data_IF_127348408576
#
_entry.id   IF_127348408576
#
_cell.length_a   1.000
_cell.length_b   1.000
_cell.length_c   1.000
_cell.angle_alpha   90.00
_cell.angle_beta   90.00
_cell.angle_gamma   90.00
#
_symmetry.space_group_name_H-M   'P 1'
#
loop_
_entity.id
_entity.type
_entity.pdbx_description
1 polymer ?
#
# COMPACT_ATOMS: atom_id res chain seq x y z
N UNK A 1 -14.32 -100.10 -23.37
CA UNK A 1 -13.61 -99.68 -24.69
C UNK A 1 -13.14 -98.48 -23.49
N UNK A 2 -12.22 -98.39 -23.41
CA UNK A 2 -11.17 -97.19 -23.08
C UNK A 2 -11.68 -96.01 -22.65
N UNK A 3 -11.73 -95.54 -21.37
CA UNK A 3 -11.57 -94.15 -20.75
C UNK A 3 -10.61 -93.49 -20.73
N UNK A 4 -10.21 -92.60 -20.95
CA UNK A 4 -8.91 -92.02 -20.92
C UNK A 4 -8.62 -90.91 -19.60
N UNK A 5 -8.20 -91.31 -18.58
CA UNK A 5 -7.96 -90.55 -17.61
C UNK A 5 -7.30 -88.81 -18.08
N UNK A 6 -7.82 -87.70 -17.36
CA UNK A 6 -6.88 -86.42 -17.67
C UNK A 6 -6.74 -85.96 -16.16
N UNK A 7 -5.01 -85.48 -16.18
CA UNK A 7 -4.62 -85.42 -14.95
C UNK A 7 -4.33 -83.83 -15.38
N UNK A 8 -5.31 -83.31 -14.00
CA UNK A 8 -4.90 -81.68 -13.95
C UNK A 8 -3.98 -81.41 -12.75
N UNK A 9 -3.00 -80.56 -13.56
CA UNK A 9 -1.98 -80.44 -13.14
C UNK A 9 -2.56 -78.94 -12.21
N UNK A 10 -2.34 -78.95 -11.12
CA UNK A 10 -2.67 -77.69 -10.11
C UNK A 10 -1.45 -76.83 -10.10
N UNK A 11 -1.52 -75.59 -10.69
CA UNK A 11 -0.58 -74.75 -10.66
C UNK A 11 -0.57 -73.84 -9.29
N UNK A 12 0.54 -74.14 -8.53
CA UNK A 12 0.94 -73.74 -7.55
C UNK A 12 1.57 -72.02 -7.65
N UNK A 13 0.17 -70.80 -7.56
CA UNK A 13 0.26 -69.37 -7.28
C UNK A 13 1.03 -69.20 -6.24
N UNK A 14 2.25 -68.90 -6.66
CA UNK A 14 3.21 -68.02 -5.60
C UNK A 14 2.93 -66.23 -5.73
N UNK A 15 2.57 -66.27 -4.09
CA UNK A 15 1.61 -65.35 -3.69
C UNK A 15 3.24 -63.96 -3.64
N UNK A 16 3.26 -63.24 -3.67
CA UNK A 16 4.12 -62.10 -3.86
C UNK A 16 4.44 -61.66 -2.62
N UNK A 17 5.94 -61.54 -2.05
CA UNK A 17 6.24 -61.04 -0.64
C UNK A 17 5.70 -60.47 -0.07
N UNK A 18 5.36 -60.33 0.90
CA UNK A 18 5.18 -59.06 1.76
C UNK A 18 5.61 -58.35 2.40
N UNK A 19 7.54 -58.41 1.84
CA UNK A 19 8.32 -57.21 2.08
C UNK A 19 8.11 -55.87 1.59
N UNK A 20 8.00 -56.07 0.39
CA UNK A 20 7.49 -54.32 -0.55
C UNK A 20 6.69 -53.61 0.13
N UNK A 21 5.46 -53.76 0.72
CA UNK A 21 4.49 -53.33 1.31
C UNK A 21 5.16 -51.85 2.11
N UNK A 22 5.61 -52.74 3.43
CA UNK A 22 6.49 -52.11 4.07
C UNK A 22 7.64 -50.99 3.92
N UNK A 23 8.31 -51.34 3.06
CA UNK A 23 9.64 -50.43 2.39
C UNK A 23 9.10 -49.26 1.63
N UNK A 24 7.68 -49.45 1.17
CA UNK A 24 6.96 -48.53 0.18
C UNK A 24 6.21 -47.56 1.16
N UNK A 25 5.98 -48.08 1.91
CA UNK A 25 4.93 -47.17 3.19
C UNK A 25 5.84 -46.26 4.42
N UNK A 26 7.63 -46.93 4.72
CA UNK A 26 8.36 -46.14 4.87
C UNK A 26 9.14 -45.20 3.77
N UNK A 27 9.09 -45.87 2.52
CA UNK A 27 9.65 -44.88 1.74
C UNK A 27 8.81 -43.40 1.15
N UNK A 28 7.21 -43.96 1.41
CA UNK A 28 6.82 -42.47 1.19
C UNK A 28 6.13 -41.32 3.09
N UNK A 29 6.21 -42.23 3.99
CA UNK A 29 6.72 -41.80 4.77
C UNK A 29 7.65 -40.33 5.00
N UNK A 30 9.16 -41.30 4.59
CA UNK A 30 9.84 -40.16 4.29
C UNK A 30 9.98 -38.95 3.03
N UNK A 31 9.52 -39.49 2.05
CA UNK A 31 9.68 -38.05 1.40
C UNK A 31 8.00 -37.64 1.66
N UNK A 32 7.30 -37.68 2.34
CA UNK A 32 6.56 -36.69 3.51
C UNK A 32 6.67 -35.91 4.54
N UNK A 33 7.56 -36.32 5.08
CA UNK A 33 8.55 -36.29 6.09
C UNK A 33 9.88 -35.20 5.88
N UNK A 34 10.26 -35.50 4.99
CA UNK A 34 10.93 -34.35 3.64
C UNK A 34 10.55 -33.49 3.52
N UNK A 35 9.25 -33.29 2.58
CA UNK A 35 8.10 -32.24 1.90
C UNK A 35 7.91 -31.49 2.92
N UNK A 36 7.77 -31.81 4.31
CA UNK A 36 7.29 -30.64 5.53
C UNK A 36 8.52 -30.48 6.20
N UNK A 37 9.17 -31.01 6.54
CA UNK A 37 10.44 -30.54 7.04
C UNK A 37 11.38 -29.46 6.41
N UNK A 38 11.72 -29.99 5.01
CA UNK A 38 12.92 -28.79 4.83
C UNK A 38 12.03 -27.40 4.69
N UNK A 39 10.66 -27.31 4.21
CA UNK A 39 10.13 -26.11 4.52
C UNK A 39 10.07 -25.31 5.26
N UNK A 40 9.41 -26.52 6.42
CA UNK A 40 9.63 -26.29 7.91
C UNK A 40 10.94 -25.28 8.45
N UNK A 41 12.21 -25.82 8.01
CA UNK A 41 13.57 -25.95 8.65
C UNK A 41 13.96 -24.70 7.96
N UNK A 42 13.67 -24.31 6.51
CA UNK A 42 13.99 -23.48 5.87
C UNK A 42 13.23 -22.22 6.67
N UNK A 43 11.96 -22.16 6.64
CA UNK A 43 10.92 -21.07 7.24
C UNK A 43 11.66 -20.74 8.73
N UNK A 44 12.42 -21.93 9.31
CA UNK A 44 12.65 -21.09 10.64
C UNK A 44 13.80 -21.11 10.87
N UNK A 45 14.56 -20.99 9.71
CA UNK A 45 15.88 -20.55 9.40
C UNK A 45 16.22 -19.38 9.25
N UNK A 46 15.16 -19.35 7.96
CA UNK A 46 14.83 -17.51 7.50
C UNK A 46 14.36 -16.57 8.37
N UNK A 47 13.46 -16.68 9.62
CA UNK A 47 12.92 -16.33 10.67
C UNK A 47 13.85 -16.04 11.90
N UNK A 48 14.68 -17.26 11.86
CA UNK A 48 16.14 -16.56 13.09
C UNK A 48 16.87 -15.81 12.95
N UNK A 49 16.89 -15.59 10.89
CA UNK A 49 18.28 -15.09 11.02
C UNK A 49 18.05 -13.60 10.12
N UNK A 50 16.91 -12.77 10.74
CA UNK A 50 16.97 -11.69 10.20
C UNK A 50 17.96 -10.32 11.13
N UNK A 51 17.87 -9.75 10.17
CA UNK A 51 19.14 -8.27 11.28
C UNK A 51 18.64 -7.56 10.48
N UNK A 52 18.59 -6.45 11.77
CA UNK A 52 18.21 -5.09 11.44
C UNK A 52 19.40 -4.34 11.56
N UNK A 53 18.90 -2.79 10.97
CA UNK A 53 20.13 -1.94 11.25
C UNK A 53 19.18 -0.83 10.69
N UNK A 54 19.88 0.09 10.89
CA UNK A 54 19.69 1.99 10.32
C UNK A 54 21.02 2.33 9.57
N UNK A 55 20.31 3.51 8.69
CA UNK A 55 20.94 4.15 7.68
C UNK A 55 20.51 5.52 8.17
N UNK A 56 21.59 6.62 7.91
CA UNK A 56 20.66 8.05 8.43
C UNK A 56 21.54 9.45 7.19
N UNK A 57 21.08 9.75 6.20
CA UNK A 57 21.61 10.61 5.87
C UNK A 57 21.09 12.51 5.97
N UNK A 58 21.14 12.77 4.72
CA UNK A 58 20.80 14.50 4.80
C UNK A 58 21.06 14.95 3.70
N UNK A 59 21.05 16.16 3.70
CA UNK A 59 21.51 17.16 3.14
C UNK A 59 22.95 17.87 2.57
N UNK A 60 23.99 17.20 3.45
CA UNK A 60 25.34 17.63 3.30
C UNK A 60 25.55 19.24 3.36
N UNK A 61 24.75 20.10 3.62
CA UNK A 61 24.75 21.53 4.22
C UNK A 61 24.61 22.27 2.68
N UNK A 62 23.95 21.24 1.59
CA UNK A 62 23.46 21.86 0.22
C UNK A 62 22.55 22.35 0.31
N UNK A 63 21.38 23.57 -0.17
CA UNK A 63 20.44 23.58 -0.37
C UNK A 63 19.53 22.66 -0.73
N UNK A 64 18.28 21.83 -0.38
CA UNK A 64 17.40 21.16 -1.34
C UNK A 64 16.16 21.73 -1.46
N UNK A 65 16.12 21.86 -2.85
CA UNK A 65 14.25 23.05 -3.01
C UNK A 65 13.22 21.62 -3.27
N UNK A 66 13.33 20.46 -3.64
CA UNK A 66 12.23 19.65 -4.21
C UNK A 66 13.27 17.93 -3.49
N UNK A 67 12.06 17.49 -3.56
CA UNK A 67 11.96 15.84 -2.99
C UNK A 67 11.83 15.18 -3.62
N UNK A 68 12.60 14.05 -4.42
CA UNK A 68 12.18 13.00 -4.89
C UNK A 68 12.37 11.53 -4.10
N UNK A 69 10.91 10.38 -4.02
CA UNK A 69 11.38 9.08 -3.32
C UNK A 69 10.71 8.72 -4.82
N UNK A 70 11.49 7.29 -4.42
CA UNK A 70 11.00 6.13 -5.62
C UNK A 70 11.20 4.94 -4.42
N UNK A 71 10.06 4.85 -3.70
CA UNK A 71 10.29 3.87 -3.00
C UNK A 71 9.89 2.48 -3.11
N UNK A 72 9.81 1.87 -4.37
CA UNK A 72 9.33 0.60 -4.52
C UNK A 72 8.64 -0.23 -3.80
N UNK A 73 8.58 -1.38 -3.07
CA UNK A 73 7.76 -1.85 -2.14
C UNK A 73 8.32 -1.05 -0.66
N UNK A 74 8.97 -0.23 -0.28
CA UNK A 74 9.20 0.17 1.01
C UNK A 74 8.17 0.87 1.69
N UNK A 75 8.29 1.26 3.54
CA UNK A 75 7.82 2.35 3.88
C UNK A 75 8.11 3.40 3.78
N UNK A 76 7.09 4.68 3.34
CA UNK A 76 7.91 5.98 3.80
C UNK A 76 6.60 6.78 4.13
N UNK A 77 7.36 7.26 5.31
CA UNK A 77 6.85 8.45 5.95
C UNK A 77 7.74 10.07 6.38
N UNK A 78 6.59 10.94 5.84
CA UNK A 78 7.18 12.38 5.24
C UNK A 78 6.56 13.03 6.16
N UNK A 79 7.57 13.73 7.02
CA UNK A 79 7.33 14.97 7.99
C UNK A 79 7.52 16.31 7.85
N UNK A 80 6.83 17.42 8.52
CA UNK A 80 7.66 18.66 8.23
C UNK A 80 8.86 19.45 9.27
N UNK A 81 9.72 19.62 8.84
CA UNK A 81 10.47 20.04 9.64
C UNK A 81 10.75 21.76 9.54
N UNK A 82 10.78 22.71 10.71
CA UNK A 82 11.19 24.07 11.22
C UNK A 82 12.19 24.30 10.75
N UNK A 83 13.42 23.65 10.47
CA UNK A 83 14.89 24.23 10.15
C UNK A 83 14.36 24.09 8.22
N UNK A 84 15.25 24.23 7.39
CA UNK A 84 15.56 24.33 6.18
C UNK A 84 16.31 22.90 5.30
N UNK A 85 16.48 22.14 6.66
CA UNK A 85 17.45 20.79 6.31
C UNK A 85 16.54 19.48 5.95
N UNK A 86 16.89 18.87 5.04
CA UNK A 86 16.54 17.99 4.59
C UNK A 86 17.31 16.52 5.78
N UNK A 87 16.32 15.56 6.24
CA UNK A 87 17.12 14.70 7.01
C UNK A 87 16.07 13.75 6.65
N UNK A 88 17.07 12.19 6.31
CA UNK A 88 16.51 10.97 6.45
C UNK A 88 17.25 10.17 7.73
N UNK A 89 16.07 9.09 8.05
CA UNK A 89 16.66 7.83 8.70
C UNK A 89 15.77 6.76 7.94
N UNK A 90 16.43 5.84 7.83
CA UNK A 90 15.74 4.43 7.24
C UNK A 90 16.41 3.07 8.08
N UNK A 91 15.06 2.10 8.55
CA UNK A 91 15.46 1.41 9.42
C UNK A 91 15.27 0.45 8.18
N UNK A 92 16.05 -0.59 8.43
CA UNK A 92 16.35 -1.91 8.15
C UNK A 92 16.15 -3.35 8.21
N UNK A 93 15.55 -4.02 7.41
CA UNK A 93 15.11 -5.56 7.99
C UNK A 93 15.80 -6.58 7.20
N UNK A 94 16.49 -7.32 6.92
CA UNK A 94 16.86 -8.64 5.86
C UNK A 94 17.54 -9.73 6.63
N UNK A 95 17.12 -10.96 5.80
CA UNK A 95 17.84 -12.00 5.69
C UNK A 95 19.04 -12.45 5.60
N UNK A 96 19.46 -12.07 3.94
CA UNK A 96 20.05 -12.29 3.37
C UNK A 96 21.19 -11.22 2.36
N UNK A 97 20.68 -10.18 2.44
CA UNK A 97 21.79 -8.92 1.59
C UNK A 97 21.13 -7.75 2.26
N UNK A 98 21.72 -7.12 2.42
CA UNK A 98 21.35 -5.89 3.23
C UNK A 98 20.75 -4.66 2.19
N UNK A 99 20.01 -3.97 2.71
CA UNK A 99 19.08 -3.01 1.89
C UNK A 99 20.30 -1.81 1.73
N UNK A 100 19.92 -1.16 0.94
CA UNK A 100 20.71 0.60 0.48
C UNK A 100 20.01 1.10 0.20
N UNK A 101 20.34 2.34 0.42
CA UNK A 101 19.33 3.44 0.36
C UNK A 101 20.36 4.32 -0.67
N UNK A 102 19.74 4.76 -1.92
CA UNK A 102 20.70 5.62 -2.91
C UNK A 102 20.20 6.84 -3.13
N UNK A 103 21.41 7.66 -2.54
CA UNK A 103 20.99 8.87 -2.71
C UNK A 103 21.61 9.47 -4.19
N UNK A 104 21.12 10.51 -5.03
CA UNK A 104 20.96 11.03 -5.82
C UNK A 104 20.59 12.24 -5.84
N UNK A 105 21.69 13.49 -6.44
CA UNK A 105 21.19 14.44 -6.67
C UNK A 105 20.91 15.32 -7.80
N UNK A 106 20.37 15.70 -8.43
CA UNK A 106 19.75 16.03 -9.66
C UNK A 106 19.51 17.81 -9.43
N UNK A 107 20.66 18.66 -9.56
CA UNK A 107 20.85 20.08 -9.40
C UNK A 107 20.59 20.39 -8.01
N UNK A 108 19.59 20.65 -7.53
CA UNK A 108 18.89 20.89 -5.67
C UNK A 108 17.81 20.12 -5.86
N UNK A 109 17.66 18.99 -6.02
CA UNK A 109 16.45 17.75 -6.04
C UNK A 109 17.36 16.49 -5.45
N UNK A 110 16.63 16.17 -4.02
CA UNK A 110 17.50 15.24 -3.69
C UNK A 110 16.54 14.12 -4.12
N UNK A 111 17.16 12.81 -4.46
CA UNK A 111 16.50 11.95 -4.39
C UNK A 111 16.55 10.41 -4.09
N UNK A 112 16.01 9.64 -3.29
CA UNK A 112 16.46 8.92 -2.37
C UNK A 112 15.25 7.56 -3.14
N UNK A 113 16.44 6.44 -3.19
CA UNK A 113 15.63 4.87 -4.01
C UNK A 113 16.34 4.28 -2.65
N UNK A 114 15.29 3.39 -1.74
CA UNK A 114 15.55 2.29 -1.40
C UNK A 114 15.66 1.04 -1.97
N UNK A 115 16.61 0.43 -2.07
CA UNK A 115 17.20 -0.84 -2.90
C UNK A 115 17.14 -1.96 -2.00
N UNK A 116 16.07 -3.04 -2.37
CA UNK A 116 16.07 -4.32 -1.40
C UNK A 116 16.54 -5.25 -2.71
N UNK A 117 17.51 -5.72 -2.47
CA UNK A 117 18.33 -6.78 -3.34
C UNK A 117 17.61 -8.17 -2.66
N UNK A 118 17.24 -8.78 -3.50
CA UNK A 118 16.50 -9.90 -3.61
C UNK A 118 14.90 -9.83 -3.03
N UNK A 119 14.44 -8.84 -3.57
CA UNK A 119 12.92 -8.81 -3.73
C UNK A 119 12.12 -9.13 -4.25
N UNK A 120 10.87 -9.67 -4.29
CA UNK A 120 9.82 -10.08 -5.26
C UNK A 120 9.68 -10.31 -6.61
N UNK A 121 10.81 -9.57 -7.41
CA UNK A 121 11.10 -9.31 -8.68
C UNK A 121 12.39 -10.36 -9.00
N UNK A 122 13.44 -10.06 -8.17
CA UNK A 122 14.69 -10.49 -8.44
C UNK A 122 15.16 -11.82 -8.55
N UNK A 123 14.68 -12.72 -7.35
CA UNK A 123 15.24 -13.74 -7.16
C UNK A 123 14.59 -15.11 -7.27
N UNK A 124 13.10 -15.02 -6.78
CA UNK A 124 12.03 -15.84 -6.95
C UNK A 124 11.91 -17.01 -5.52
N UNK A 125 12.91 -16.40 -4.99
CA UNK A 125 13.22 -17.55 -3.43
C UNK A 125 11.86 -17.33 -2.21
N UNK A 126 10.67 -17.91 -2.32
CA UNK A 126 10.02 -17.67 -1.56
C UNK A 126 11.37 -17.70 0.68
N UNK A 127 11.10 -16.35 0.72
CA UNK A 127 11.79 -16.48 2.21
C UNK A 127 12.50 -15.93 2.69
N UNK A 128 12.76 -14.90 1.34
CA UNK A 128 13.97 -13.71 1.96
C UNK A 128 13.09 -12.43 2.11
N UNK A 129 13.06 -12.25 3.24
CA UNK A 129 13.28 -10.89 3.85
C UNK A 129 13.57 -9.12 3.61
N UNK A 130 13.39 -8.42 2.97
CA UNK A 130 14.28 -7.32 2.59
C UNK A 130 12.89 -6.25 3.07
N UNK A 131 12.89 -5.86 4.11
CA UNK A 131 12.09 -4.56 4.21
C UNK A 131 12.58 -3.09 4.65
N UNK A 132 12.23 -1.65 4.16
CA UNK A 132 12.97 -1.01 4.18
C UNK A 132 12.07 0.48 5.05
N UNK A 133 11.75 0.57 6.25
CA UNK A 133 10.72 1.77 6.89
C UNK A 133 12.10 3.09 6.26
N UNK A 134 11.33 3.94 5.66
CA UNK A 134 12.36 5.17 5.26
C UNK A 134 11.70 6.50 6.14
N UNK A 135 11.91 6.75 6.96
CA UNK A 135 11.29 8.51 7.17
C UNK A 135 12.68 9.51 7.06
N UNK A 136 11.68 10.19 6.33
CA UNK A 136 12.13 11.74 5.98
C UNK A 136 11.28 12.52 6.35
N UNK A 137 12.39 14.00 6.95
CA UNK A 137 11.94 15.07 7.46
C UNK A 137 12.43 16.56 6.45
N UNK A 138 11.74 17.08 6.31
CA UNK A 138 11.82 17.86 5.37
C UNK A 138 11.20 19.38 5.71
N UNK A 139 11.62 20.31 4.88
CA UNK A 139 11.42 21.93 4.98
C UNK A 139 9.67 21.79 4.69
N UNK A 140 8.85 22.51 5.13
CA UNK A 140 7.27 22.35 4.94
C UNK A 140 7.06 22.81 3.89
N UNK A 141 7.64 23.80 3.12
CA UNK A 141 7.49 24.10 1.92
C UNK A 141 7.76 23.67 0.54
N UNK A 142 8.51 23.01 0.66
CA UNK A 142 9.00 22.19 -0.78
C UNK A 142 8.34 21.52 -1.49
N UNK A 143 8.77 21.35 -2.85
CA UNK A 143 7.66 20.44 -3.85
C UNK A 143 8.42 18.93 -3.43
N UNK A 144 7.24 18.15 -3.43
CA UNK A 144 7.68 16.53 -3.10
C UNK A 144 6.91 15.82 -4.31
N UNK A 145 7.77 14.59 -4.58
CA UNK A 145 7.43 13.77 -5.48
C UNK A 145 7.86 12.49 -4.98
N UNK A 146 6.63 11.61 -4.85
CA UNK A 146 7.16 10.05 -4.45
C UNK A 146 6.36 8.75 -5.18
N UNK A 147 6.84 8.23 -5.55
CA UNK A 147 6.42 6.72 -6.67
C UNK A 147 6.46 5.94 -5.79
N UNK A 148 5.61 4.92 -5.41
CA UNK A 148 5.56 3.81 -4.79
C UNK A 148 4.97 2.20 -5.62
N UNK A 149 5.66 1.40 -5.54
CA UNK A 149 4.76 0.25 -6.22
C UNK A 149 3.81 -0.53 -5.15
N UNK A 150 4.71 -0.98 -4.07
CA UNK A 150 3.70 -1.34 -2.93
C UNK A 150 4.38 -1.04 -1.63
N UNK A 151 3.46 -1.32 -0.41
CA UNK A 151 3.62 -0.33 0.61
C UNK A 151 2.65 0.60 1.33
N UNK A 152 3.60 1.25 2.52
CA UNK A 152 2.67 2.68 2.87
C UNK A 152 3.32 3.82 2.81
N UNK A 153 2.73 4.70 2.33
CA UNK A 153 3.15 5.96 2.11
C UNK A 153 2.41 7.13 3.37
N UNK A 154 2.82 7.76 4.17
CA UNK A 154 2.33 8.80 5.06
C UNK A 154 2.80 9.94 5.15
N UNK A 155 2.32 10.99 4.18
CA UNK A 155 2.95 12.19 4.27
C UNK A 155 1.53 12.90 4.92
N UNK A 156 2.46 14.12 5.61
CA UNK A 156 1.88 15.04 6.58
C UNK A 156 2.14 16.42 7.03
N UNK A 157 1.10 17.27 7.30
CA UNK A 157 1.62 18.57 7.66
C UNK A 157 2.33 19.33 6.42
N UNK A 158 2.42 19.37 5.28
CA UNK A 158 3.47 20.20 4.23
C UNK A 158 2.32 20.80 3.52
N UNK A 159 3.37 22.16 3.24
CA UNK A 159 2.73 23.14 2.80
C UNK A 159 3.37 24.05 0.94
N UNK A 160 4.22 22.78 0.53
CA UNK A 160 4.60 22.67 -0.78
C UNK A 160 3.92 21.53 -1.68
N UNK A 161 4.25 22.11 -2.96
CA UNK A 161 3.06 20.77 -3.90
C UNK A 161 3.65 19.14 -3.25
N UNK A 162 2.63 18.45 -3.43
CA UNK A 162 2.54 16.97 -3.40
C UNK A 162 1.86 15.98 -4.57
N UNK A 163 2.84 15.21 -4.97
CA UNK A 163 2.60 14.46 -5.88
C UNK A 163 2.86 12.92 -5.57
N UNK A 164 1.98 12.19 -5.27
CA UNK A 164 1.95 10.87 -4.98
C UNK A 164 1.65 9.69 -5.91
N UNK A 165 2.23 9.14 -6.34
CA UNK A 165 1.81 7.90 -7.54
C UNK A 165 2.45 6.20 -6.59
N UNK A 166 1.15 5.38 -6.14
CA UNK A 166 1.02 4.42 -5.95
C UNK A 166 0.46 3.30 -6.42
N UNK A 167 1.23 2.40 -6.96
CA UNK A 167 0.51 1.41 -8.03
C UNK A 167 -0.47 0.70 -6.81
N UNK A 168 -0.30 -0.06 -5.82
CA UNK A 168 -0.70 -1.31 -4.66
C UNK A 168 -0.90 -0.92 -3.76
N UNK A 169 -0.29 -0.12 -2.75
CA UNK A 169 -0.43 0.35 -1.42
C UNK A 169 -0.73 1.28 -0.94
N UNK A 170 -1.07 1.88 -0.23
CA UNK A 170 -1.78 2.68 1.35
C UNK A 170 -1.04 3.90 1.25
N UNK A 171 -2.30 5.86 0.91
CA UNK A 171 -1.31 6.35 0.59
C UNK A 171 -2.16 7.07 1.47
N UNK A 172 -1.55 7.56 2.83
CA UNK A 172 -2.19 8.06 3.89
C UNK A 172 -1.74 9.73 3.83
N UNK A 173 -2.29 10.86 3.75
CA UNK A 173 -1.76 12.28 3.21
C UNK A 173 -3.15 12.88 4.61
N UNK A 174 -2.17 13.82 5.10
CA UNK A 174 -2.87 14.32 6.14
C UNK A 174 -2.37 16.13 6.16
N UNK A 175 -3.13 16.79 6.55
CA UNK A 175 -2.91 18.68 6.88
C UNK A 175 -2.04 18.75 6.07
N UNK A 176 -2.67 18.55 4.27
CA UNK A 176 -1.72 19.28 3.64
C UNK A 176 -2.21 20.63 2.91
N UNK A 177 -1.31 21.63 2.77
CA UNK A 177 -2.05 22.95 2.56
C UNK A 177 -1.67 23.62 1.10
N UNK A 178 -0.18 22.96 0.46
CA UNK A 178 -0.11 23.14 -0.75
C UNK A 178 -1.03 21.90 -1.69
N UNK A 179 -1.14 22.73 -3.06
CA UNK A 179 -1.51 21.62 -4.74
C UNK A 179 -1.26 20.19 -3.91
N UNK A 180 -2.44 19.21 -4.51
CA UNK A 180 -2.09 17.94 -3.78
C UNK A 180 -2.37 17.29 -5.84
N UNK A 181 -1.48 16.11 -5.78
CA UNK A 181 -1.92 15.68 -6.91
C UNK A 181 -1.20 13.98 -6.25
N UNK A 182 -2.87 12.74 -6.31
CA UNK A 182 -2.37 11.63 -5.70
C UNK A 182 -3.31 10.89 -6.38
N UNK A 183 -2.39 9.91 -7.12
CA UNK A 183 -2.92 8.56 -8.20
C UNK A 183 -2.73 7.64 -7.31
N UNK A 184 -3.58 6.27 -6.99
CA UNK A 184 -3.87 5.36 -6.69
C UNK A 184 -3.92 4.15 -7.94
N UNK A 185 -2.95 2.90 -7.84
CA UNK A 185 -3.78 2.15 -8.81
C UNK A 185 -5.09 1.23 -8.22
N UNK A 186 -4.07 0.43 -7.40
CA UNK A 186 -5.40 -0.97 -6.95
C UNK A 186 -5.75 -0.71 -5.40
N UNK A 187 -4.52 0.01 -4.85
CA UNK A 187 -4.54 0.53 -3.25
C UNK A 187 -6.03 1.56 -2.55
N UNK A 188 -5.23 1.72 -1.65
CA UNK A 188 -6.33 3.21 -1.00
C UNK A 188 -5.74 4.20 -0.44
N UNK A 189 -6.26 5.30 -0.93
CA UNK A 189 -6.04 6.66 -0.31
C UNK A 189 -6.88 7.32 0.36
N UNK A 190 -5.99 7.94 1.12
CA UNK A 190 -6.78 8.52 2.28
C UNK A 190 -6.35 9.53 3.23
N UNK A 191 -7.10 11.03 2.51
CA UNK A 191 -6.51 12.19 2.65
C UNK A 191 -7.55 12.76 3.61
N UNK A 192 -6.56 13.84 4.96
CA UNK A 192 -7.52 14.34 5.96
C UNK A 192 -6.92 14.75 6.15
N UNK A 193 -8.34 16.22 6.01
CA UNK A 193 -7.94 17.72 7.36
C UNK A 193 -6.93 18.45 5.75
N UNK A 194 -7.33 18.30 5.11
CA UNK A 194 -7.01 18.59 3.30
C UNK A 194 -7.06 20.52 3.39
N UNK A 195 -6.39 21.10 3.59
CA UNK A 195 -6.64 22.75 3.42
C UNK A 195 -5.96 23.24 1.99
N UNK A 196 -5.63 22.66 1.42
CA UNK A 196 -5.04 22.87 -0.35
C UNK A 196 -6.15 23.43 -1.10
N UNK A 197 -5.16 24.06 -1.80
CA UNK A 197 -6.33 25.16 -2.91
C UNK A 197 -6.31 24.40 -4.00
N UNK A 198 -6.19 23.28 -4.13
CA UNK A 198 -6.04 22.26 -5.73
C UNK A 198 -5.70 20.88 -5.00
N UNK A 199 -6.59 20.55 -5.59
CA UNK A 199 -6.69 18.94 -5.61
C UNK A 199 -7.14 17.95 -6.87
N UNK A 200 -6.02 16.86 -6.98
CA UNK A 200 -6.48 16.09 -8.30
C UNK A 200 -5.97 14.72 -7.55
N UNK A 201 -6.99 14.32 -7.92
CA UNK A 201 -7.05 12.42 -7.29
C UNK A 201 -7.64 11.57 -8.05
N UNK A 202 -6.84 10.56 -8.34
CA UNK A 202 -7.07 9.40 -9.42
C UNK A 202 -7.45 8.35 -8.15
N UNK A 203 -8.23 7.26 -8.57
CA UNK A 203 -8.28 5.83 -8.14
C UNK A 203 -8.61 5.32 -9.80
N UNK A 204 -7.40 4.08 -9.59
CA UNK A 204 -8.03 2.67 -10.94
C UNK A 204 -8.95 1.80 -10.49
N UNK A 205 -8.58 0.70 -9.50
CA UNK A 205 -9.60 -0.19 -8.97
C UNK A 205 -10.03 -0.11 -7.54
N UNK A 206 -9.25 0.91 -6.79
CA UNK A 206 -8.99 1.09 -5.09
C UNK A 206 -10.30 1.69 -4.78
N UNK A 207 -10.05 2.46 -3.18
CA UNK A 207 -10.86 3.37 -2.74
C UNK A 207 -10.06 4.72 -2.45
N UNK A 208 -10.90 6.14 -2.66
CA UNK A 208 -9.98 7.11 -2.20
C UNK A 208 -11.26 8.03 -1.73
N UNK A 209 -10.26 8.06 -0.09
CA UNK A 209 -11.50 8.99 0.87
C UNK A 209 -10.34 10.44 0.98
N UNK A 210 -11.39 11.30 0.63
CA UNK A 210 -10.59 13.03 1.13
C UNK A 210 -11.77 13.61 2.00
N UNK A 211 -11.27 14.30 3.11
CA UNK A 211 -11.91 15.40 3.41
C UNK A 211 -10.97 16.98 3.81
N UNK A 212 -11.56 17.85 3.05
CA UNK A 212 -11.47 19.21 3.53
C UNK A 212 -11.65 20.15 4.68
N UNK A 213 -10.70 20.65 5.12
CA UNK A 213 -11.36 21.54 6.16
C UNK A 213 -11.52 23.07 5.84
N UNK A 214 -10.88 23.18 4.66
CA UNK A 214 -11.49 24.54 4.08
C UNK A 214 -11.59 24.27 2.39
N UNK A 215 -12.67 24.87 1.94
CA UNK A 215 -13.29 25.09 0.81
C UNK A 215 -12.15 24.96 -0.39
N UNK A 216 -11.48 24.10 -1.41
CA UNK A 216 -11.17 24.35 -2.25
C UNK A 216 -11.58 25.17 -3.42
N UNK A 217 -10.26 25.75 -4.28
CA UNK A 217 -10.50 26.09 -5.39
C UNK A 217 -11.02 25.58 -6.72
N UNK A 218 -10.07 24.66 -6.69
CA UNK A 218 -10.47 23.44 -7.92
C UNK A 218 -10.19 22.25 -7.71
N UNK A 219 -11.04 21.33 -7.79
CA UNK A 219 -10.84 19.67 -7.42
C UNK A 219 -11.32 18.74 -8.78
N UNK A 220 -9.99 17.66 -8.83
CA UNK A 220 -10.65 16.70 -9.99
C UNK A 220 -10.10 15.57 -9.40
N UNK A 221 -11.27 14.79 -9.45
CA UNK A 221 -11.09 13.32 -9.18
C UNK A 221 -11.75 12.08 -9.97
N UNK A 222 -11.09 11.34 -10.07
CA UNK A 222 -11.47 10.09 -11.16
C UNK A 222 -11.42 8.82 -10.40
N UNK A 223 -12.18 8.12 -10.59
CA UNK A 223 -12.31 6.97 -10.05
C UNK A 223 -12.76 5.98 -11.67
N UNK A 224 -11.57 5.27 -11.61
CA UNK A 224 -12.15 3.70 -12.97
C UNK A 224 -13.30 2.76 -12.31
N UNK A 225 -12.46 1.87 -11.81
CA UNK A 225 -13.60 0.79 -11.48
C UNK A 225 -14.06 1.13 -9.92
N UNK A 226 -13.40 1.66 -8.98
CA UNK A 226 -12.96 2.26 -7.53
C UNK A 226 -14.24 3.17 -7.59
N UNK A 227 -14.03 3.06 -6.10
CA UNK A 227 -14.85 4.18 -5.12
C UNK A 227 -13.87 5.29 -4.58
N UNK A 228 -15.00 6.59 -4.78
CA UNK A 228 -13.97 7.91 -4.50
C UNK A 228 -15.14 8.61 -3.75
N UNK A 229 -14.72 8.85 -2.53
CA UNK A 229 -15.41 9.83 -1.93
C UNK A 229 -15.07 11.09 -1.06
N UNK A 230 -15.56 12.15 -1.46
CA UNK A 230 -14.86 13.39 -1.37
C UNK A 230 -15.90 14.21 -0.06
N UNK A 231 -15.37 14.92 0.74
CA UNK A 231 -16.31 15.42 1.91
C UNK A 231 -15.22 16.89 1.95
N UNK A 232 -16.51 17.86 1.96
CA UNK A 232 -16.41 19.50 2.38
C UNK A 232 -16.76 19.72 3.55
N UNK A 233 -16.45 20.83 4.04
CA UNK A 233 -16.79 21.78 4.97
C UNK A 233 -18.50 22.16 4.66
N UNK A 234 -18.60 22.82 5.24
CA UNK A 234 -20.62 22.90 5.42
C UNK A 234 -20.37 24.19 4.78
N UNK A 235 -21.73 24.99 3.88
CA UNK A 235 -21.64 26.08 3.21
C UNK A 235 -20.50 26.51 1.97
N UNK A 236 -19.77 24.85 1.28
CA UNK A 236 -19.20 25.05 0.21
C UNK A 236 -20.09 25.33 -0.78
N UNK A 237 -19.72 25.76 -1.67
CA UNK A 237 -20.24 25.68 -3.38
C UNK A 237 -19.14 25.51 -4.60
N UNK A 238 -19.53 24.52 -5.58
CA UNK A 238 -18.70 24.41 -6.34
C UNK A 238 -19.64 24.95 -7.93
N UNK A 239 -19.18 24.69 -8.56
CA UNK A 239 -19.50 24.29 -10.36
C UNK A 239 -19.15 23.05 -10.97
N UNK A 240 -20.19 22.46 -10.55
CA UNK A 240 -20.22 20.67 -10.49
C UNK A 240 -20.18 20.21 -11.86
N UNK A 241 -19.29 19.64 -12.21
CA UNK A 241 -19.34 18.71 -13.31
C UNK A 241 -18.99 16.72 -13.19
N UNK A 242 -20.27 16.32 -13.18
CA UNK A 242 -19.92 14.88 -12.70
C UNK A 242 -20.59 13.87 -13.99
N UNK A 243 -19.96 13.19 -14.41
CA UNK A 243 -19.26 12.17 -15.30
C UNK A 243 -19.47 10.96 -15.17
N UNK A 244 -20.50 10.11 -15.49
CA UNK A 244 -20.71 8.79 -15.26
C UNK A 244 -20.83 7.90 -16.61
N UNK A 245 -20.16 6.53 -16.58
CA UNK A 245 -19.42 5.85 -17.66
C UNK A 245 -20.54 4.73 -17.31
N UNK A 246 -20.27 3.56 -17.22
CA UNK A 246 -21.00 2.27 -16.78
C UNK A 246 -21.37 2.86 -15.21
N UNK A 247 -20.88 3.32 -14.50
CA UNK A 247 -20.28 3.17 -13.23
C UNK A 247 -21.69 4.57 -12.58
N UNK A 248 -21.54 5.67 -11.46
CA UNK A 248 -22.16 6.14 -11.16
C UNK A 248 -21.44 7.61 -9.92
N UNK A 249 -21.95 8.76 -10.52
CA UNK A 249 -21.28 9.82 -10.00
C UNK A 249 -22.46 11.04 -8.93
N UNK A 250 -22.45 10.68 -7.88
CA UNK A 250 -23.27 11.19 -6.88
C UNK A 250 -22.90 12.89 -6.14
N UNK A 251 -23.62 14.00 -6.46
CA UNK A 251 -22.80 14.96 -5.46
C UNK A 251 -23.71 15.60 -5.08
N UNK A 252 -24.19 16.15 -3.54
CA UNK A 252 -24.88 16.69 -3.29
C UNK A 252 -25.63 17.84 -3.15
N UNK A 253 -26.99 17.92 -3.53
CA UNK A 253 -27.61 19.29 -4.49
C UNK A 253 -27.50 20.37 -3.91
N UNK A 254 -27.09 20.68 -2.56
CA UNK A 254 -26.52 21.77 -1.89
C UNK A 254 -24.93 22.03 -2.13
N UNK A 255 -24.14 21.20 -2.83
CA UNK A 255 -22.71 21.49 -3.26
C UNK A 255 -22.96 22.48 -4.80
N UNK A 256 -23.91 21.76 -5.28
CA UNK A 256 -24.09 22.72 -6.74
C UNK A 256 -24.15 23.92 -6.82
N UNK A 257 -23.77 25.23 -7.14
CA UNK A 257 -24.38 26.54 -7.57
C UNK A 257 -23.01 26.85 -8.92
N UNK A 258 -24.06 27.12 -9.81
CA UNK A 258 -23.13 28.01 -11.30
C UNK A 258 -22.33 29.01 -11.36
N UNK A 259 -22.96 29.71 -9.94
CA UNK A 259 -22.07 30.78 -9.58
C UNK A 259 -21.23 30.53 -8.95
N UNK A 260 -20.69 29.79 -7.91
CA UNK A 260 -19.33 29.58 -7.17
C UNK A 260 -18.54 29.56 -8.30
N UNK A 261 -17.11 30.15 -7.35
CA UNK A 261 -15.79 30.48 -8.08
C UNK A 261 -15.31 29.23 -8.25
N UNK A 262 -15.22 28.08 -6.96
CA UNK A 262 -14.79 26.82 -7.15
C UNK A 262 -15.47 25.56 -8.53
N UNK A 263 -14.54 24.95 -8.46
CA UNK A 263 -14.71 23.96 -9.78
C UNK A 263 -14.24 22.13 -9.02
N UNK A 264 -15.94 21.83 -9.05
CA UNK A 264 -15.51 20.55 -8.80
C UNK A 264 -15.74 19.08 -9.84
N UNK A 265 -14.65 18.82 -10.66
CA UNK A 265 -15.27 17.76 -11.50
C UNK A 265 -14.79 16.33 -11.23
N UNK A 266 -15.77 15.64 -11.36
CA UNK A 266 -16.16 14.13 -10.70
C UNK A 266 -15.81 13.14 -12.49
N UNK A 267 -15.39 12.14 -12.39
CA UNK A 267 -15.59 11.43 -13.29
C UNK A 267 -15.78 9.61 -12.72
N UNK A 268 -16.75 8.93 -12.85
CA UNK A 268 -16.30 7.87 -12.93
C UNK A 268 -16.85 6.68 -13.53
N UNK A 269 -15.44 5.79 -14.54
CA UNK A 269 -15.93 5.11 -15.60
C UNK A 269 -17.02 3.73 -15.34
N UNK A 270 -16.30 3.16 -14.26
CA UNK A 270 -16.96 2.11 -14.21
C UNK A 270 -17.84 1.53 -12.31
N UNK A 271 -16.91 2.99 -11.86
CA UNK A 271 -16.71 3.04 -10.12
C UNK A 271 -18.30 3.58 -10.02
N UNK A 272 -17.52 3.87 -8.85
CA UNK A 272 -18.46 5.16 -7.80
C UNK A 272 -18.06 6.49 -7.63
N UNK A 273 -18.02 7.60 -7.67
CA UNK A 273 -17.48 8.71 -7.37
C UNK A 273 -18.71 9.60 -6.56
N UNK A 274 -18.46 10.08 -5.36
CA UNK A 274 -19.39 10.87 -4.32
C UNK A 274 -19.12 11.95 -3.90
N UNK A 275 -19.43 13.00 -3.70
CA UNK A 275 -19.20 13.93 -2.71
C UNK A 275 -20.30 14.74 -1.81
N UNK A 276 -19.97 15.35 -0.90
CA UNK A 276 -21.37 15.46 0.02
C UNK A 276 -20.30 16.32 0.91
N UNK A 277 -21.09 16.56 2.54
CA UNK A 277 -20.39 17.42 3.31
C UNK A 277 -19.76 16.58 4.78
N UNK A 278 -19.10 16.84 5.34
CA UNK A 278 -19.05 16.53 6.44
C UNK A 278 -20.28 15.74 7.65
N UNK A 279 -20.42 14.83 7.55
CA UNK A 279 -21.31 15.16 8.72
C UNK A 279 -20.82 15.05 10.03
N UNK A 280 -21.45 16.00 10.70
CA UNK A 280 -21.05 16.08 12.38
C UNK A 280 -20.99 14.41 12.97
N UNK A 281 -19.72 14.51 13.15
CA UNK A 281 -19.61 13.08 13.79
C UNK A 281 -20.44 13.61 15.48
N UNK A 282 -21.41 13.12 15.63
CA UNK A 282 -21.92 13.17 17.07
C UNK A 282 -20.49 12.63 17.81
N UNK A 283 -20.43 13.74 18.73
CA UNK A 283 -19.42 13.29 19.45
C UNK A 283 -19.84 12.16 20.45
N UNK A 284 -18.82 11.10 20.45
CA UNK A 284 -18.58 9.84 21.36
C UNK A 284 -19.43 10.61 22.94
N UNK A 285 -20.36 10.38 23.42
CA UNK A 285 -20.65 10.34 24.89
C UNK A 285 -20.67 9.05 25.23
N UNK A 286 -19.14 9.35 26.22
CA UNK A 286 -18.91 7.89 26.99
C UNK A 286 -20.00 7.99 28.07
N UNK A 287 -20.97 6.45 28.27
CA UNK A 287 -21.52 5.66 28.57
C UNK A 287 -21.24 6.04 30.15
N UNK A 288 -22.42 6.81 30.99
CA UNK A 288 -21.48 6.85 32.31
C UNK A 288 -22.00 4.68 32.77
N UNK A 289 -20.82 4.31 33.62
CA UNK A 289 -21.20 3.01 34.30
C UNK A 289 -21.94 2.95 34.81
N UNK A 290 -23.10 2.22 34.69
CA UNK A 290 -24.01 2.38 35.40
C UNK A 290 -23.66 1.19 36.66
N UNK A 291 -23.69 2.27 37.82
CA UNK A 291 -23.68 2.17 39.06
C UNK A 291 -24.65 0.89 39.39
N UNK A 292 -24.03 -0.15 39.85
CA UNK A 292 -24.67 -1.80 40.73
C UNK A 292 -25.62 -1.15 41.77
N UNK A 293 -26.82 -1.52 41.51
CA UNK A 293 -27.76 -0.90 43.05
C UNK A 293 -27.86 -1.99 43.73
N UNK A 294 -27.18 -1.32 44.85
CA UNK A 294 -27.19 -2.19 46.46
C UNK A 294 -28.38 -2.79 46.54
#
# INVERSE_FOLDING_TARGET
MTGTAATGTAARGTAPPRAGRRTAWLAAAWLGAVLVVIPAAWQAWTYGNTRQGSVAGGDDGRPVTALEIVAGGSDVTVTPRADRQVSYRADLGWSFRRPTIEESRLGDTLRLTPHCPGGAGDSGLPGLRCSVRLFVTVPADIPIKVTAGSGRVDIGGLGGAVDADVDSGTLHLTGLRGPVRARVGSGQLDATALTSPQAELRVGSGRAAAAFLTPPGQVTARAGSGRLDLTFPTATRFRVDCEAGAGRCEVDGALRDPAAPGTLTLSAASGRAQAGYATPSTPWTPEHPSTPAR
#
